data_IF_948700013163
#
_entry.id   IF_948700013163
#
_cell.length_a   1.000
_cell.length_b   1.000
_cell.length_c   1.000
_cell.angle_alpha   90.00
_cell.angle_beta   90.00
_cell.angle_gamma   90.00
#
_symmetry.space_group_name_H-M   'P 1'
#
loop_
_entity.id
_entity.type
_entity.pdbx_description
1 polymer ?
#
# COMPACT_ATOMS: atom_id res chain seq x y z
N UNK A 1 29.14 -33.49 0.36
CA UNK A 1 28.63 -31.84 0.09
C UNK A 1 27.51 -32.09 -0.16
N UNK A 2 26.98 -31.16 0.25
CA UNK A 2 25.35 -30.93 -0.11
C UNK A 2 25.26 -30.09 -1.12
N UNK A 3 25.04 -30.52 -2.15
CA UNK A 3 25.40 -29.33 -3.45
C UNK A 3 23.59 -28.80 -3.56
N UNK A 4 24.84 -27.09 -3.12
CA UNK A 4 23.98 -25.81 -2.53
C UNK A 4 22.80 -25.35 -4.16
N UNK A 5 21.88 -26.08 -4.45
CA UNK A 5 21.44 -25.92 -5.19
C UNK A 5 19.88 -24.79 -4.98
N UNK A 6 20.30 -23.83 -6.06
CA UNK A 6 19.92 -22.59 -5.78
C UNK A 6 18.38 -22.89 -5.93
N UNK A 7 17.70 -22.63 -4.59
CA UNK A 7 16.34 -22.87 -4.29
C UNK A 7 15.61 -21.68 -5.31
N UNK A 8 14.42 -22.33 -6.01
CA UNK A 8 13.42 -21.58 -7.12
C UNK A 8 11.95 -21.05 -6.20
N UNK A 9 11.90 -19.64 -6.01
CA UNK A 9 10.57 -19.14 -5.56
C UNK A 9 10.09 -18.70 -6.58
N UNK A 10 8.36 -18.90 -6.59
CA UNK A 10 7.55 -18.52 -7.70
C UNK A 10 6.78 -16.78 -7.06
N UNK A 11 6.71 -16.09 -7.60
CA UNK A 11 6.07 -14.81 -7.11
C UNK A 11 4.64 -14.52 -7.61
N UNK A 12 3.51 -14.80 -7.05
CA UNK A 12 2.46 -13.92 -7.75
C UNK A 12 1.76 -12.74 -7.56
N UNK A 13 1.75 -11.79 -8.80
CA UNK A 13 1.53 -10.68 -8.37
C UNK A 13 0.22 -10.58 -9.46
N UNK A 14 -0.51 -9.21 -9.15
CA UNK A 14 -1.30 -9.12 -10.63
C UNK A 14 -0.72 -7.03 -10.61
N UNK A 15 -1.68 -6.60 -11.78
CA UNK A 15 -1.11 -5.29 -11.75
C UNK A 15 -0.17 -4.76 -11.68
N UNK A 16 0.74 -5.29 -12.86
CA UNK A 16 2.52 -4.99 -12.95
C UNK A 16 2.56 -3.28 -13.31
N UNK A 17 1.54 -2.81 -13.94
CA UNK A 17 1.59 -0.99 -14.72
C UNK A 17 1.69 0.11 -13.06
N UNK A 18 1.62 -0.65 -12.20
CA UNK A 18 1.52 0.89 -11.04
C UNK A 18 2.69 0.48 -10.60
N UNK A 19 2.88 2.33 -10.23
CA UNK A 19 4.05 2.72 -9.44
C UNK A 19 4.88 1.91 -7.85
N UNK A 20 3.49 1.55 -7.43
CA UNK A 20 3.20 0.73 -6.02
C UNK A 20 4.13 -0.51 -6.05
N UNK A 21 3.18 -1.44 -7.22
CA UNK A 21 3.65 -2.75 -7.53
C UNK A 21 5.40 -3.09 -8.40
N UNK A 22 5.96 -2.06 -9.03
CA UNK A 22 6.79 -1.81 -9.57
C UNK A 22 8.08 -1.80 -8.49
N UNK A 23 7.71 -0.96 -7.64
CA UNK A 23 8.87 -1.27 -6.21
C UNK A 23 9.10 -2.82 -5.76
N UNK A 24 8.01 -3.41 -5.48
CA UNK A 24 7.90 -4.73 -5.10
C UNK A 24 8.86 -5.67 -6.35
N UNK A 25 8.57 -5.51 -7.42
CA UNK A 25 9.33 -6.06 -8.84
C UNK A 25 10.69 -5.52 -8.46
N UNK A 26 11.37 -4.59 -8.14
CA UNK A 26 13.03 -4.56 -8.07
C UNK A 26 13.13 -4.58 -7.02
N UNK A 27 12.27 -4.70 -5.77
CA UNK A 27 13.07 -5.51 -4.31
C UNK A 27 13.19 -6.88 -4.63
N UNK A 28 12.39 -7.62 -4.90
CA UNK A 28 12.28 -9.07 -5.16
C UNK A 28 13.20 -9.58 -5.77
N UNK A 29 13.97 -8.75 -7.38
CA UNK A 29 15.03 -8.74 -8.14
C UNK A 29 16.22 -8.62 -7.08
N UNK A 30 15.98 -7.50 -7.20
CA UNK A 30 17.48 -7.02 -6.36
C UNK A 30 17.83 -8.02 -5.00
N UNK A 31 17.02 -8.25 -3.71
CA UNK A 31 16.91 -9.11 -2.49
C UNK A 31 17.38 -10.43 -3.04
N UNK A 32 16.15 -11.04 -4.02
CA UNK A 32 17.02 -12.58 -4.48
C UNK A 32 17.68 -13.12 -4.46
N UNK A 33 18.75 -11.90 -5.61
CA UNK A 33 20.01 -12.29 -5.68
C UNK A 33 20.82 -12.55 -4.39
N UNK A 34 20.80 -11.16 -3.58
CA UNK A 34 21.59 -11.38 -2.15
C UNK A 34 21.49 -12.32 -1.29
N UNK A 35 19.91 -13.19 -1.39
CA UNK A 35 19.65 -13.95 -0.68
C UNK A 35 19.84 -15.34 -0.84
N UNK A 36 20.36 -15.17 -2.32
CA UNK A 36 20.55 -16.60 -3.32
C UNK A 36 19.79 -17.26 -3.50
N UNK A 37 18.26 -17.12 -4.03
CA UNK A 37 17.50 -17.31 -4.47
C UNK A 37 17.26 -16.97 -5.88
N UNK A 38 16.59 -18.16 -6.88
CA UNK A 38 16.19 -17.63 -8.11
C UNK A 38 14.29 -17.27 -8.29
N UNK A 39 13.70 -16.08 -9.02
CA UNK A 39 12.38 -15.66 -8.84
C UNK A 39 12.04 -16.32 -10.22
N UNK A 40 11.00 -16.64 -10.41
CA UNK A 40 9.82 -16.70 -11.35
C UNK A 40 8.73 -16.25 -10.80
N UNK A 41 8.12 -14.83 -11.58
CA UNK A 41 7.05 -13.83 -11.27
C UNK A 41 6.48 -14.65 -12.38
N UNK A 42 4.87 -15.08 -11.59
CA UNK A 42 3.33 -15.77 -12.60
C UNK A 42 3.01 -14.14 -12.23
N UNK A 43 2.87 -13.36 -13.65
CA UNK A 43 1.79 -12.05 -13.17
C UNK A 43 0.50 -12.04 -14.22
N UNK A 44 -0.85 -11.85 -13.71
CA UNK A 44 -1.47 -10.84 -14.25
C UNK A 44 -1.41 -9.39 -14.93
N UNK A 45 -2.04 -8.57 -15.67
CA UNK A 45 -1.55 -7.31 -16.31
C UNK A 45 -2.24 -6.43 -15.54
N UNK A 46 -3.51 -7.03 -15.44
CA UNK A 46 -4.70 -6.21 -14.72
C UNK A 46 -4.94 -6.62 -12.91
N UNK A 47 -5.34 -5.37 -12.62
CA UNK A 47 -5.58 -5.89 -11.14
C UNK A 47 -7.07 -6.79 -11.58
N UNK A 48 -6.61 -7.70 -10.37
CA UNK A 48 -7.99 -8.87 -10.72
C UNK A 48 -8.95 -8.86 -9.15
N UNK A 49 -9.45 -7.22 -9.43
CA UNK A 49 -10.32 -6.97 -8.74
C UNK A 49 -11.67 -7.03 -8.57
N UNK A 50 -12.61 -7.74 -9.84
CA UNK A 50 -13.91 -8.02 -10.29
C UNK A 50 -13.68 -9.53 -11.05
N UNK A 51 -14.74 -10.14 -11.19
CA UNK A 51 -15.12 -11.53 -11.36
C UNK A 51 -15.83 -11.15 -12.73
N UNK A 52 -14.94 -10.86 -13.44
CA UNK A 52 -15.40 -10.61 -14.91
C UNK A 52 -14.52 -11.37 -15.78
N UNK A 53 -15.62 -11.45 -16.93
CA UNK A 53 -14.96 -12.72 -18.21
C UNK A 53 -13.13 -12.73 -18.53
N UNK A 54 -12.64 -11.36 -18.24
CA UNK A 54 -11.13 -11.24 -18.50
C UNK A 54 -10.18 -11.49 -17.45
N UNK A 55 -10.87 -10.84 -16.19
CA UNK A 55 -10.38 -11.53 -14.71
C UNK A 55 -9.97 -12.30 -14.88
N UNK A 56 -10.74 -14.21 -15.41
CA UNK A 56 -10.57 -15.62 -15.30
C UNK A 56 -9.28 -15.95 -16.37
N UNK A 57 -9.48 -15.20 -17.64
CA UNK A 57 -8.82 -15.66 -19.08
C UNK A 57 -7.05 -14.79 -18.20
N UNK A 58 -6.80 -13.84 -17.46
CA UNK A 58 -5.76 -13.47 -16.54
C UNK A 58 -5.44 -14.17 -16.09
N UNK A 59 -5.86 -14.60 -15.15
CA UNK A 59 -6.14 -15.15 -13.96
C UNK A 59 -5.32 -16.91 -14.14
N UNK A 60 -5.46 -17.18 -15.41
CA UNK A 60 -4.81 -18.45 -15.78
C UNK A 60 -3.58 -18.62 -15.96
N UNK A 61 -2.52 -17.36 -15.91
CA UNK A 61 -1.02 -17.48 -15.99
C UNK A 61 -0.69 -18.36 -14.27
N UNK A 62 -1.32 -18.14 -13.08
CA UNK A 62 -1.40 -18.91 -12.39
C UNK A 62 -1.76 -20.78 -12.57
N UNK A 63 -2.11 -20.91 -13.38
CA UNK A 63 -2.52 -22.63 -13.79
C UNK A 63 -1.08 -22.91 -14.21
N UNK A 64 -0.28 -22.06 -14.45
CA UNK A 64 1.25 -22.71 -15.08
C UNK A 64 1.92 -23.00 -13.61
N UNK A 65 1.83 -22.73 -12.60
CA UNK A 65 2.33 -23.05 -11.87
C UNK A 65 2.77 -24.41 -11.24
N UNK A 66 4.01 -24.20 -11.93
CA UNK A 66 4.90 -26.24 -11.53
C UNK A 66 6.10 -26.08 -10.46
N UNK A 67 4.94 -26.89 -9.33
CA UNK A 67 5.29 -27.11 -7.89
C UNK A 67 6.27 -28.06 -7.93
N UNK A 68 6.79 -29.17 -9.05
CA UNK A 68 7.83 -29.95 -9.21
C UNK A 68 8.98 -28.87 -9.30
N UNK A 69 8.84 -27.49 -9.77
CA UNK A 69 10.06 -26.72 -10.35
C UNK A 69 10.60 -25.82 -9.13
N UNK A 70 9.37 -25.08 -8.66
CA UNK A 70 9.20 -24.53 -7.29
C UNK A 70 9.79 -25.43 -5.98
N UNK A 71 10.31 -24.32 -4.84
CA UNK A 71 10.67 -24.71 -3.66
C UNK A 71 10.03 -23.83 -2.63
N UNK A 72 8.90 -22.87 -3.29
CA UNK A 72 8.23 -21.95 -2.24
C UNK A 72 7.31 -20.91 -3.16
N UNK A 73 6.49 -20.46 -2.95
CA UNK A 73 5.67 -19.45 -3.22
C UNK A 73 5.33 -18.12 -2.04
N UNK A 74 5.52 -17.33 -3.13
CA UNK A 74 5.14 -15.63 -2.58
C UNK A 74 3.70 -14.69 -3.36
N UNK A 75 2.90 -14.57 -2.25
CA UNK A 75 1.68 -14.04 -2.82
C UNK A 75 1.44 -12.84 -2.63
N UNK A 76 1.65 -11.67 -3.44
CA UNK A 76 1.21 -10.02 -3.18
C UNK A 76 -0.30 -10.07 -3.05
N UNK A 77 -0.84 -10.28 -1.77
CA UNK A 77 -2.58 -10.90 -1.94
C UNK A 77 -3.26 -9.73 -2.24
N UNK A 78 -2.67 -7.95 -1.97
CA UNK A 78 -3.67 -7.17 -2.07
C UNK A 78 -3.26 -6.92 -3.68
N UNK A 79 -2.88 -7.12 -4.51
CA UNK A 79 -3.04 -7.18 -6.16
C UNK A 79 -3.54 -7.79 -6.53
N UNK A 80 -4.19 -9.34 -6.06
CA UNK A 80 -4.77 -10.91 -6.02
C UNK A 80 -5.86 -10.69 -5.74
N UNK A 81 -7.18 -9.68 -5.84
CA UNK A 81 -8.36 -9.94 -5.45
C UNK A 81 -9.59 -10.93 -5.64
N UNK A 82 -9.25 -11.54 -6.44
CA UNK A 82 -10.20 -12.58 -6.88
C UNK A 82 -9.71 -13.96 -5.76
N UNK A 83 -10.96 -14.41 -5.02
CA UNK A 83 -11.04 -15.27 -4.01
C UNK A 83 -10.58 -16.40 -4.61
N UNK A 84 -11.06 -17.17 -5.66
CA UNK A 84 -10.94 -18.20 -6.62
C UNK A 84 -9.28 -18.51 -7.07
N UNK A 85 -9.39 -17.66 -7.29
CA UNK A 85 -7.87 -17.47 -7.76
C UNK A 85 -6.98 -17.59 -7.37
N UNK A 86 -6.97 -17.00 -5.40
CA UNK A 86 -6.03 -17.36 -4.46
C UNK A 86 -5.57 -18.48 -4.10
N UNK A 87 -7.16 -18.88 -3.40
CA UNK A 87 -7.47 -20.52 -3.46
C UNK A 87 -6.58 -21.36 -4.57
N UNK A 88 -6.73 -21.06 -5.76
CA UNK A 88 -6.30 -22.25 -6.79
C UNK A 88 -4.96 -22.21 -6.45
N UNK A 89 -4.42 -21.36 -6.19
CA UNK A 89 -2.78 -20.87 -6.22
C UNK A 89 -2.14 -21.56 -4.53
N UNK A 90 -3.00 -21.60 -3.97
CA UNK A 90 -2.82 -22.51 -2.55
C UNK A 90 -2.82 -24.07 -2.54
N UNK A 91 -4.25 -24.36 -3.87
CA UNK A 91 -4.12 -25.52 -3.90
C UNK A 91 -3.28 -26.31 -4.69
N UNK A 92 -2.44 -25.46 -5.44
CA UNK A 92 -1.51 -26.19 -6.29
C UNK A 92 -0.05 -26.28 -5.41
N UNK A 93 0.27 -25.34 -4.43
CA UNK A 93 1.17 -25.58 -3.25
C UNK A 93 1.03 -26.79 -2.27
N UNK A 94 0.12 -26.68 -2.12
CA UNK A 94 -0.79 -28.30 -1.03
C UNK A 94 0.07 -29.55 -1.74
N UNK A 95 -0.20 -29.64 -3.26
CA UNK A 95 -0.05 -30.42 -3.91
C UNK A 95 1.11 -31.05 -3.50
N UNK A 96 2.21 -30.47 -3.26
CA UNK A 96 3.99 -30.89 -3.12
C UNK A 96 4.39 -30.18 -1.78
N UNK A 97 3.24 -30.05 -1.09
CA UNK A 97 3.90 -29.70 0.32
C UNK A 97 4.80 -28.33 0.59
N UNK A 98 4.55 -27.05 -0.75
CA UNK A 98 5.89 -26.29 -0.98
C UNK A 98 5.11 -25.42 0.40
N UNK A 99 6.13 -24.14 0.47
CA UNK A 99 5.55 -23.19 1.73
C UNK A 99 4.84 -21.96 0.78
N UNK A 100 4.18 -21.35 1.79
CA UNK A 100 3.07 -20.22 1.10
C UNK A 100 3.79 -19.07 2.10
N UNK A 101 3.94 -17.71 1.15
CA UNK A 101 3.70 -16.72 2.49
C UNK A 101 2.91 -15.73 1.52
N UNK A 102 2.14 -15.48 2.21
CA UNK A 102 1.41 -14.10 1.67
C UNK A 102 1.88 -12.81 2.13
N UNK A 103 1.90 -11.59 1.73
CA UNK A 103 2.55 -10.31 1.88
C UNK A 103 0.82 -9.30 1.80
N UNK A 104 0.76 -8.93 3.08
CA UNK A 104 -0.21 -7.62 2.84
C UNK A 104 -1.77 -7.62 3.78
N UNK A 105 -2.24 -9.17 3.00
CA UNK A 105 -3.10 -9.50 3.47
C UNK A 105 -3.59 -11.06 3.85
N UNK A 106 -3.57 -11.76 4.92
CA UNK A 106 -4.24 -12.84 5.35
C UNK A 106 -4.72 -13.80 4.40
N UNK A 107 -4.02 -14.62 4.29
CA UNK A 107 -4.35 -15.71 3.55
C UNK A 107 -4.65 -17.30 4.01
N UNK A 108 -5.57 -18.14 4.30
CA UNK A 108 -5.97 -19.29 4.45
C UNK A 108 -4.76 -20.30 3.81
N UNK A 109 -3.76 -21.02 4.70
CA UNK A 109 -3.38 -22.09 3.95
C UNK A 109 -1.44 -21.15 3.81
N UNK A 110 -1.45 -20.22 4.02
CA UNK A 110 0.19 -19.56 4.20
C UNK A 110 -0.01 -18.77 5.30
N UNK A 111 1.82 -18.77 5.42
CA UNK A 111 2.47 -18.06 6.11
C UNK A 111 2.12 -16.83 6.11
N UNK A 112 0.98 -15.33 6.57
CA UNK A 112 1.00 -14.56 6.57
C UNK A 112 1.73 -13.10 6.48
N UNK A 113 2.37 -12.27 6.22
CA UNK A 113 2.96 -11.10 6.64
C UNK A 113 1.81 -10.21 6.58
N UNK A 114 1.46 -9.65 7.55
CA UNK A 114 0.58 -8.13 7.68
C UNK A 114 0.90 -6.87 7.60
N UNK A 115 0.44 -5.98 6.76
CA UNK A 115 0.68 -4.65 7.20
C UNK A 115 0.26 -3.79 7.72
N UNK A 116 0.57 -3.46 9.30
CA UNK A 116 -0.04 -2.89 10.44
C UNK A 116 0.55 -1.25 9.75
N UNK A 117 -1.03 -0.39 9.34
CA UNK A 117 -1.03 1.06 9.09
C UNK A 117 -2.14 1.41 10.10
N UNK A 118 -3.06 1.12 10.60
CA UNK A 118 -4.02 1.76 11.25
C UNK A 118 -3.21 2.63 11.97
N UNK A 119 -2.42 2.28 13.08
CA UNK A 119 -1.87 3.02 14.22
C UNK A 119 -0.52 4.03 13.71
N UNK A 120 -0.45 3.85 12.38
CA UNK A 120 0.10 5.10 11.87
C UNK A 120 -0.47 5.98 11.15
N UNK A 121 -1.95 5.63 11.07
CA UNK A 121 -2.59 6.72 10.16
C UNK A 121 -3.70 7.68 11.64
N UNK A 122 -3.73 7.07 12.63
CA UNK A 122 -4.20 7.17 13.32
C UNK A 122 -2.87 8.57 14.21
N UNK A 123 -1.26 7.98 13.69
CA UNK A 123 -0.59 9.01 14.28
C UNK A 123 -1.01 10.19 13.49
N UNK A 124 -0.75 9.74 12.13
CA UNK A 124 -0.69 10.94 11.22
C UNK A 124 -2.07 12.07 11.95
N UNK A 125 -3.19 11.43 11.81
CA UNK A 125 -4.10 12.07 11.79
C UNK A 125 -3.97 13.14 13.74
N UNK A 126 -4.14 12.62 14.66
CA UNK A 126 -2.95 13.07 15.61
C UNK A 126 -2.47 14.07 15.85
N UNK A 127 -1.10 14.08 14.96
CA UNK A 127 -0.33 14.71 14.03
C UNK A 127 -0.66 16.20 13.73
N UNK A 128 -2.29 16.27 12.50
CA UNK A 128 -2.93 17.11 12.18
C UNK A 128 -3.57 17.87 13.49
N UNK A 129 -3.82 17.31 13.74
CA UNK A 129 -5.32 17.95 14.98
C UNK A 129 -4.09 18.34 16.24
N UNK A 130 -3.31 17.79 16.42
CA UNK A 130 -2.52 18.01 17.69
C UNK A 130 -1.44 18.81 17.90
N UNK A 131 -0.46 18.67 16.81
CA UNK A 131 0.39 19.52 16.50
C UNK A 131 0.17 21.07 15.48
N UNK A 132 -0.57 20.57 14.67
CA UNK A 132 -0.92 21.91 13.41
C UNK A 132 -2.24 22.53 14.16
N UNK A 133 -3.29 22.16 14.83
CA UNK A 133 -4.00 22.59 15.65
C UNK A 133 -5.51 22.16 14.50
N UNK A 134 -5.49 21.83 13.53
CA UNK A 134 -6.35 21.65 12.67
C UNK A 134 -7.66 20.62 13.38
N UNK A 135 -8.70 21.50 13.08
CA UNK A 135 -10.01 20.52 13.19
C UNK A 135 -10.90 20.72 12.09
N UNK A 136 -11.15 21.56 11.02
CA UNK A 136 -12.03 20.99 9.73
C UNK A 136 -10.80 20.07 8.74
N UNK A 137 -11.18 18.91 9.27
CA UNK A 137 -10.59 17.85 8.30
C UNK A 137 -11.00 17.06 7.68
N UNK A 138 -11.26 17.25 6.16
CA UNK A 138 -11.60 16.32 4.87
C UNK A 138 -11.02 15.10 4.80
N UNK A 139 -12.15 14.15 4.69
CA UNK A 139 -11.08 12.87 3.77
C UNK A 139 -11.14 12.23 2.56
N UNK A 140 -10.74 12.09 1.67
CA UNK A 140 -10.87 11.24 0.65
C UNK A 140 -10.43 10.15 0.70
N UNK A 141 -11.60 8.93 0.43
CA UNK A 141 -11.38 7.83 0.72
C UNK A 141 -11.38 7.07 -0.96
N UNK A 142 -10.89 6.08 -0.96
CA UNK A 142 -10.68 5.24 -2.21
C UNK A 142 -11.63 4.91 -3.02
N UNK A 143 -12.00 3.55 -3.17
CA UNK A 143 -13.36 3.07 -3.45
C UNK A 143 -14.12 2.82 -2.39
N UNK A 144 -15.45 2.68 -2.88
CA UNK A 144 -16.71 2.61 -1.58
C UNK A 144 -16.71 0.76 -1.85
N UNK A 145 -16.71 0.72 -0.68
CA UNK A 145 -16.85 -0.85 -0.24
C UNK A 145 -15.70 -1.82 -0.43
N UNK A 146 -14.53 -1.06 -0.72
CA UNK A 146 -13.22 -1.52 -0.72
C UNK A 146 -13.06 -1.81 0.85
N UNK A 147 -12.48 -2.52 1.58
CA UNK A 147 -12.36 -3.09 2.53
C UNK A 147 -11.07 -2.09 3.23
N UNK A 148 -9.85 -1.91 2.13
CA UNK A 148 -8.33 -1.04 2.69
C UNK A 148 -9.11 0.67 2.54
N UNK A 149 -10.40 0.66 1.61
CA UNK A 149 -10.53 2.52 1.74
C UNK A 149 -11.65 2.30 3.08
N UNK A 150 -12.24 1.91 3.39
CA UNK A 150 -13.07 1.72 4.58
C UNK A 150 -12.63 1.90 6.10
N UNK A 151 -11.49 0.53 5.79
CA UNK A 151 -10.59 0.70 6.93
C UNK A 151 -10.20 2.27 7.53
N UNK A 152 -9.52 2.64 6.37
CA UNK A 152 -9.06 4.17 6.82
C UNK A 152 -9.89 5.15 6.92
N UNK A 153 -11.44 5.06 6.16
CA UNK A 153 -12.05 5.61 6.65
C UNK A 153 -12.39 5.44 7.98
N UNK A 154 -13.01 4.70 8.45
CA UNK A 154 -12.65 4.33 9.75
C UNK A 154 -12.00 4.96 10.81
N UNK A 155 -11.00 4.51 11.01
CA UNK A 155 -9.67 5.25 11.64
C UNK A 155 -9.84 6.91 11.33
N UNK A 156 -10.06 7.55 10.33
CA UNK A 156 -10.51 8.74 10.37
C UNK A 156 -11.75 9.13 11.09
N UNK A 157 -12.55 8.25 11.33
CA UNK A 157 -14.00 8.29 11.90
C UNK A 157 -13.72 8.30 13.98
N UNK A 158 -12.91 7.13 13.99
CA UNK A 158 -12.50 6.91 15.59
C UNK A 158 -11.38 8.14 16.01
N UNK A 159 -10.79 8.33 15.05
CA UNK A 159 -9.72 10.25 15.80
C UNK A 159 -10.69 10.92 15.68
N UNK A 160 -11.28 11.37 15.09
CA UNK A 160 -12.11 12.47 15.12
C UNK A 160 -12.79 12.45 16.53
N UNK A 161 -13.42 11.25 16.32
CA UNK A 161 -14.30 10.85 17.68
C UNK A 161 -13.55 11.44 18.81
N UNK A 162 -12.55 10.75 19.39
CA UNK A 162 -11.86 10.44 20.26
C UNK A 162 -11.10 12.30 20.40
N UNK A 163 -10.87 12.70 19.63
CA UNK A 163 -10.29 14.56 20.02
C UNK A 163 -11.87 15.04 19.90
N UNK A 164 -12.76 14.89 20.01
CA UNK A 164 -14.19 15.64 20.38
C UNK A 164 -14.45 16.30 18.84
N UNK A 165 -13.96 15.73 17.86
CA UNK A 165 -14.33 16.84 16.66
C UNK A 165 -15.31 16.22 15.99
N UNK A 166 -16.57 16.84 15.83
CA UNK A 166 -17.58 16.08 14.85
C UNK A 166 -17.38 15.36 13.39
N UNK A 167 -17.71 14.25 13.12
CA UNK A 167 -17.97 13.60 11.84
C UNK A 167 -18.70 14.13 11.55
N UNK A 168 -18.42 14.81 10.22
CA UNK A 168 -19.15 15.14 9.24
C UNK A 168 -19.54 14.39 7.92
N UNK A 169 -20.36 14.07 7.74
CA UNK A 169 -20.81 13.23 6.05
C UNK A 169 -20.11 13.91 5.13
N UNK A 170 -20.34 15.62 4.72
CA UNK A 170 -20.16 16.63 3.65
C UNK A 170 -18.63 17.07 3.62
N UNK A 171 -17.63 16.25 4.92
CA UNK A 171 -16.31 16.28 4.74
C UNK A 171 -15.92 15.22 4.62
N UNK A 172 -16.30 13.98 4.11
CA UNK A 172 -16.13 12.56 3.66
C UNK A 172 -16.48 12.41 1.65
N UNK A 173 -15.28 11.94 1.06
CA UNK A 173 -15.79 11.92 -0.28
C UNK A 173 -15.11 10.72 -0.96
N UNK A 174 -15.48 9.85 -2.00
CA UNK A 174 -14.79 8.67 -2.57
C UNK A 174 -13.80 9.36 -3.56
N UNK A 175 -12.66 9.18 -3.79
CA UNK A 175 -12.03 9.30 -4.90
C UNK A 175 -11.60 8.11 -6.03
N UNK A 176 -12.14 6.92 -5.56
CA UNK A 176 -11.62 5.71 -6.01
C UNK A 176 -10.31 5.20 -6.85
N UNK A 177 -9.35 5.68 -5.69
CA UNK A 177 -7.88 5.74 -5.73
C UNK A 177 -7.04 6.46 -6.95
N UNK A 178 -8.02 7.56 -7.85
CA UNK A 178 -7.58 7.75 -8.54
C UNK A 178 -8.16 9.62 -9.18
N UNK A 179 -7.11 9.72 -10.25
CA UNK A 179 -7.18 11.90 -10.24
C UNK A 179 -8.38 12.07 -10.69
N UNK A 180 -9.08 11.76 -11.86
CA UNK A 180 -9.80 12.41 -12.10
C UNK A 180 -11.38 12.35 -10.94
N UNK A 181 -11.70 10.97 -10.19
CA UNK A 181 -12.84 10.91 -9.20
C UNK A 181 -12.07 12.40 -7.89
N UNK A 182 -10.89 11.98 -7.72
CA UNK A 182 -10.73 13.04 -6.57
C UNK A 182 -10.77 14.67 -7.29
N UNK A 183 -10.84 15.11 -8.70
CA UNK A 183 -11.14 16.47 -8.82
C UNK A 183 -12.09 16.37 -8.33
N UNK A 184 -13.06 16.20 -8.81
CA UNK A 184 -14.64 16.16 -8.36
C UNK A 184 -15.18 15.71 -6.63
N UNK A 185 -14.15 15.04 -6.34
CA UNK A 185 -14.38 15.63 -4.99
C UNK A 185 -13.79 16.44 -4.16
N UNK A 186 -12.21 16.98 -4.41
CA UNK A 186 -12.41 18.47 -4.41
C UNK A 186 -13.29 19.57 -4.64
N UNK A 187 -13.56 19.53 -5.69
CA UNK A 187 -14.78 20.18 -6.34
C UNK A 187 -15.61 20.60 -4.80
N UNK A 188 -16.40 19.33 -4.59
CA UNK A 188 -17.29 19.17 -3.95
C UNK A 188 -17.07 20.08 -2.65
N UNK A 189 -16.19 19.70 -1.99
CA UNK A 189 -15.40 20.62 -0.97
C UNK A 189 -15.26 22.12 -1.30
N UNK A 190 -14.87 22.90 -2.59
CA UNK A 190 -15.14 23.78 -2.48
C UNK A 190 -16.20 24.51 -2.73
N UNK A 191 -17.19 23.82 -3.60
CA UNK A 191 -18.56 24.08 -3.64
C UNK A 191 -19.37 24.29 -2.38
N UNK A 192 -19.17 23.53 -1.08
CA UNK A 192 -20.07 23.44 -0.08
C UNK A 192 -20.11 24.56 0.73
N UNK A 193 -21.42 24.48 1.37
CA UNK A 193 -21.88 25.54 2.66
C UNK A 193 -20.95 25.56 3.60
N UNK A 194 -20.04 24.45 3.89
CA UNK A 194 -18.93 24.30 4.68
C UNK A 194 -17.97 25.23 5.05
N UNK A 195 -17.03 25.62 6.04
CA UNK A 195 -15.83 26.44 5.92
C UNK A 195 -15.30 25.25 4.77
N UNK A 196 -14.04 25.95 4.52
CA UNK A 196 -12.65 25.68 3.97
C UNK A 196 -12.36 24.31 4.77
N UNK A 197 -11.63 23.45 4.52
CA UNK A 197 -10.79 22.12 5.12
C UNK A 197 -9.78 23.43 5.74
N UNK A 198 -9.27 22.67 6.84
CA UNK A 198 -8.21 23.04 7.03
C UNK A 198 -7.03 21.92 6.44
N UNK A 199 -7.35 21.18 6.51
CA UNK A 199 -6.61 20.13 5.63
C UNK A 199 -7.56 18.84 4.97
N UNK A 200 -6.69 18.36 4.44
CA UNK A 200 -7.47 17.08 3.44
C UNK A 200 -7.05 15.82 3.39
N UNK A 201 -6.91 14.73 3.67
CA UNK A 201 -6.53 13.57 3.88
C UNK A 201 -6.76 12.77 2.99
N UNK A 202 -5.86 11.96 2.52
CA UNK A 202 -6.13 11.00 1.12
C UNK A 202 -5.83 10.02 1.14
N UNK A 203 -6.51 8.76 1.04
CA UNK A 203 -6.34 7.36 1.24
C UNK A 203 -5.35 6.72 0.29
N UNK A 204 -4.91 7.70 -0.58
CA UNK A 204 -3.72 7.18 -1.38
C UNK A 204 -2.99 8.38 -2.01
N UNK A 205 -1.03 8.07 -2.16
CA UNK A 205 -0.73 9.84 -2.64
C UNK A 205 -1.32 10.09 -4.02
N UNK A 206 -1.32 8.94 -5.00
CA UNK A 206 -2.08 9.86 -6.32
C UNK A 206 -3.38 10.36 -6.20
N UNK A 207 -4.22 9.89 -5.15
CA UNK A 207 -5.27 11.40 -4.77
C UNK A 207 -5.05 12.37 -4.03
N UNK A 208 -3.58 12.45 -3.47
CA UNK A 208 -3.14 13.65 -2.47
C UNK A 208 -2.52 14.38 -3.74
N UNK A 209 -1.70 14.04 -4.63
CA UNK A 209 -0.90 14.43 -6.12
C UNK A 209 -2.36 15.24 -7.03
N UNK A 210 -3.47 14.89 -7.00
CA UNK A 210 -4.40 15.64 -7.69
C UNK A 210 -5.25 16.47 -6.76
N UNK A 211 -5.36 16.30 -5.60
CA UNK A 211 -5.98 17.10 -5.20
C UNK A 211 -4.91 18.65 -4.70
N UNK A 212 -3.85 18.62 -4.42
CA UNK A 212 -2.79 19.68 -4.31
C UNK A 212 -3.18 20.62 -5.95
N UNK A 213 -2.85 19.47 -6.98
CA UNK A 213 -2.82 19.85 -8.11
C UNK A 213 -4.58 20.56 -8.25
N UNK A 214 -5.59 20.63 -8.40
CA UNK A 214 -6.86 20.85 -8.43
C UNK A 214 -7.15 21.83 -7.41
N UNK A 215 -6.67 22.27 -5.76
CA UNK A 215 -6.66 23.48 -5.29
C UNK A 215 -5.79 24.12 -6.35
N UNK A 216 -4.29 23.96 -6.53
CA UNK A 216 -3.81 24.70 -6.75
C UNK A 216 -4.45 26.11 -8.09
N UNK A 217 -4.74 24.61 -9.02
CA UNK A 217 -5.64 25.27 -10.51
C UNK A 217 -6.39 26.09 -10.16
N UNK A 218 -7.19 26.30 -8.41
CA UNK A 218 -8.30 26.94 -7.94
C UNK A 218 -8.16 28.32 -7.31
N UNK A 219 -6.59 28.40 -6.95
CA UNK A 219 -5.98 29.76 -6.26
C UNK A 219 -6.24 29.20 -4.77
N UNK A 220 -5.86 27.89 -4.66
CA UNK A 220 -5.52 27.59 -2.69
C UNK A 220 -4.46 27.35 -2.84
N UNK A 221 -3.49 27.79 -1.60
CA UNK A 221 -1.98 27.14 -1.93
C UNK A 221 -2.22 25.61 -0.81
N UNK A 222 -0.86 25.11 -1.16
CA UNK A 222 -0.53 23.86 0.09
C UNK A 222 0.57 24.05 0.49
N UNK A 223 0.81 24.58 1.71
CA UNK A 223 -0.20 23.78 2.75
C UNK A 223 -0.78 25.52 3.52
N UNK A 224 -0.46 26.40 2.69
CA UNK A 224 -1.05 27.70 3.42
C UNK A 224 -2.28 27.98 3.70
N UNK A 225 -3.43 27.50 2.54
CA UNK A 225 -4.60 27.31 2.62
C UNK A 225 -5.35 26.26 3.45
N UNK A 226 -5.05 25.29 2.63
CA UNK A 226 -5.24 23.24 3.04
C UNK A 226 -4.13 22.84 3.02
N UNK A 227 -3.66 22.19 3.81
CA UNK A 227 -2.52 21.14 4.13
C UNK A 227 -3.37 19.83 3.68
N UNK A 228 -2.49 19.10 3.16
CA UNK A 228 -2.97 17.80 2.13
C UNK A 228 -2.17 16.96 2.69
N UNK A 229 -2.68 15.59 3.15
CA UNK A 229 -1.60 14.39 3.09
C UNK A 229 -2.31 13.06 2.43
N UNK A 230 -1.01 12.31 2.07
CA UNK A 230 -1.47 10.68 1.08
C UNK A 230 -0.70 9.70 2.07
N UNK A 231 -1.36 8.33 1.56
CA UNK A 231 -0.75 7.14 1.56
C UNK A 231 -0.51 6.60 0.66
N UNK A 232 0.92 5.29 0.67
CA UNK A 232 1.64 4.36 -0.25
C UNK A 232 3.09 4.80 -0.16
N UNK A 233 3.15 6.21 -0.07
CA UNK A 233 5.11 6.65 -0.19
C UNK A 233 5.49 6.61 -1.16
N UNK A 234 4.98 6.61 -2.56
CA UNK A 234 5.23 6.72 -3.94
C UNK A 234 6.72 7.97 -3.94
N UNK A 235 6.93 7.17 -4.85
CA UNK A 235 8.04 8.55 -5.22
C UNK A 235 7.70 9.59 -5.96
N UNK A 236 6.81 9.81 -6.76
CA UNK A 236 6.25 10.98 -7.52
C UNK A 236 5.61 11.57 -6.00
N UNK A 237 4.76 11.42 -4.87
CA UNK A 237 4.51 12.11 -3.75
C UNK A 237 5.75 12.85 -3.22
N UNK A 238 6.91 11.99 -2.80
CA UNK A 238 7.90 12.41 -2.27
C UNK A 238 8.66 13.35 -2.78
N UNK A 239 9.04 13.28 -4.10
CA UNK A 239 9.55 14.37 -5.29
C UNK A 239 8.52 15.52 -5.71
N UNK A 240 6.97 15.53 -5.19
CA UNK A 240 6.21 16.22 -5.53
C UNK A 240 6.44 17.77 -5.07
N UNK A 241 6.04 18.82 -5.20
CA UNK A 241 5.43 20.20 -4.57
C UNK A 241 4.35 21.13 -4.49
N UNK A 242 4.01 21.01 -3.03
CA UNK A 242 4.91 20.48 -2.00
C UNK A 242 5.50 19.30 -1.90
N UNK A 243 6.33 18.67 -1.09
CA UNK A 243 6.52 17.04 -1.15
C UNK A 243 5.57 16.51 0.13
N UNK A 244 4.74 15.76 -0.47
CA UNK A 244 3.76 15.34 0.43
C UNK A 244 3.78 14.67 1.74
N UNK A 245 3.15 14.91 2.28
CA UNK A 245 3.10 14.03 3.95
C UNK A 245 2.64 12.59 3.51
N UNK A 246 3.20 11.75 3.96
CA UNK A 246 2.37 10.36 3.27
C UNK A 246 3.09 9.21 4.69
N UNK A 247 1.96 7.89 4.41
CA UNK A 247 2.67 7.03 5.33
C UNK A 247 3.08 5.86 4.49
N UNK A 248 3.82 5.46 4.46
CA UNK A 248 4.99 4.43 3.58
C UNK A 248 5.15 2.97 4.79
N UNK A 249 5.36 1.88 3.77
CA UNK A 249 6.10 0.79 4.38
C UNK A 249 7.39 0.76 3.80
N UNK A 250 8.55 0.22 4.42
CA UNK A 250 9.63 -0.35 4.06
C UNK A 250 9.58 -1.33 3.17
N UNK A 251 10.03 -1.40 1.66
CA UNK A 251 9.14 -2.90 1.32
C UNK A 251 10.61 -3.22 1.05
N UNK A 252 11.81 -2.97 0.81
CA UNK A 252 12.74 -3.68 1.27
C UNK A 252 13.67 -4.49 2.21
N UNK A 253 13.03 -3.93 3.80
CA UNK A 253 12.95 -4.75 5.05
C UNK A 253 11.72 -5.62 4.69
N UNK A 254 10.33 -5.56 4.20
CA UNK A 254 9.85 -6.52 4.13
C UNK A 254 9.94 -7.62 2.80
N UNK A 255 10.56 -7.40 1.59
CA UNK A 255 11.44 -8.43 1.08
C UNK A 255 12.49 -9.28 2.08
N UNK A 256 13.17 -8.85 2.24
CA UNK A 256 14.26 -9.31 2.70
C UNK A 256 13.81 -10.03 3.84
N UNK A 257 12.61 -9.59 4.47
CA UNK A 257 12.04 -10.45 6.15
C UNK A 257 11.43 -11.66 5.35
N UNK A 258 10.98 -11.74 4.34
CA UNK A 258 10.12 -12.52 2.95
C UNK A 258 10.75 -13.73 2.94
N UNK A 259 12.05 -13.48 2.60
CA UNK A 259 13.20 -14.05 2.45
C UNK A 259 13.70 -14.77 3.32
N UNK A 260 13.81 -14.27 4.47
CA UNK A 260 14.63 -14.79 5.90
C UNK A 260 13.63 -15.79 6.09
N UNK A 261 12.02 -15.58 6.23
CA UNK A 261 11.05 -16.49 6.52
C UNK A 261 10.83 -17.40 5.82
N UNK A 262 11.48 -17.47 4.67
CA UNK A 262 11.32 -18.44 3.84
C UNK A 262 11.92 -19.52 3.56
N UNK A 263 13.17 -18.90 3.69
CA UNK A 263 14.31 -19.45 3.88
C UNK A 263 14.70 -20.87 5.13
N UNK A 264 13.90 -19.85 6.50
CA UNK A 264 13.27 -20.62 7.74
C UNK A 264 12.52 -21.90 7.41
N UNK A 265 11.26 -21.34 6.77
CA UNK A 265 10.55 -22.60 6.57
C UNK A 265 11.06 -23.69 5.58
N UNK A 266 11.65 -23.96 4.60
CA UNK A 266 12.60 -24.37 3.06
C UNK A 266 13.54 -25.24 4.43
N UNK A 267 14.24 -25.00 5.25
CA UNK A 267 14.81 -25.47 6.59
C UNK A 267 14.44 -26.42 7.60
N UNK A 268 12.82 -26.13 7.59
CA UNK A 268 11.88 -27.09 8.45
C UNK A 268 12.47 -26.38 10.08
N UNK A 269 12.86 -24.86 10.10
CA UNK A 269 13.00 -24.23 11.30
C UNK A 269 11.95 -23.20 11.57
N UNK A 270 11.71 -22.72 13.08
CA UNK A 270 10.62 -22.22 13.62
C UNK A 270 11.03 -20.96 13.10
N UNK A 271 9.64 -19.90 13.07
CA UNK A 271 9.54 -18.41 12.60
C UNK A 271 9.58 -17.91 14.00
N UNK A 272 10.83 -17.22 14.41
CA UNK A 272 11.19 -16.44 15.45
C UNK A 272 11.07 -14.61 14.82
N UNK A 273 10.29 -14.35 13.67
CA UNK A 273 10.30 -12.97 13.28
C UNK A 273 8.90 -12.70 13.22
N UNK A 274 8.49 -11.21 13.43
CA UNK A 274 7.36 -10.96 13.46
C UNK A 274 6.65 -10.67 12.23
N UNK A 275 5.64 -10.92 11.82
CA UNK A 275 4.70 -11.60 11.03
C UNK A 275 3.98 -10.11 10.87
N UNK A 276 3.98 -9.03 11.62
CA UNK A 276 3.32 -7.31 11.54
C UNK A 276 4.69 -6.68 10.84
N UNK A 277 4.02 -5.90 9.65
CA UNK A 277 5.23 -5.10 9.38
C UNK A 277 4.27 -3.69 9.94
N UNK A 278 4.79 -2.65 10.36
CA UNK A 278 4.26 -1.40 10.83
C UNK A 278 5.11 -0.30 9.94
N UNK A 279 3.91 0.21 8.92
CA UNK A 279 4.01 1.52 8.61
C UNK A 279 4.91 2.51 9.30
N UNK A 280 5.58 3.75 8.25
CA UNK A 280 6.23 4.89 9.09
C UNK A 280 5.62 6.07 8.86
N UNK A 281 6.01 6.97 8.96
CA UNK A 281 5.36 9.02 8.31
C UNK A 281 6.48 9.32 7.83
N UNK A 282 6.68 9.42 6.83
CA UNK A 282 7.04 10.28 6.14
C UNK A 282 6.58 11.87 5.87
N UNK A 283 7.15 12.89 6.68
CA UNK A 283 6.82 14.41 6.74
C UNK A 283 7.44 14.60 5.51
N UNK A 284 6.40 15.64 4.97
CA UNK A 284 6.72 16.63 3.42
C UNK A 284 6.06 17.60 4.25
N UNK A 285 6.73 18.60 3.56
CA UNK A 285 5.68 19.82 3.64
C UNK A 285 4.39 20.38 3.38
N UNK A 286 3.47 19.36 2.41
CA UNK A 286 2.03 19.58 2.01
C UNK A 286 1.36 19.65 3.41
N UNK A 287 1.68 19.14 5.03
CA UNK A 287 0.84 19.20 6.17
C UNK A 287 1.49 20.14 6.83
N UNK A 288 1.81 21.39 6.02
CA UNK A 288 2.65 22.71 7.02
C UNK A 288 3.91 21.79 7.94
N UNK A 289 4.40 21.29 7.87
CA UNK A 289 5.30 21.02 8.38
C UNK A 289 6.72 21.12 7.44
N UNK A 290 8.07 21.56 8.17
CA UNK A 290 9.15 22.49 7.83
C UNK A 290 10.06 21.11 7.12
N UNK A 291 10.02 20.59 5.82
CA UNK A 291 10.89 19.75 4.61
C UNK A 291 11.98 19.62 5.68
N UNK A 292 12.30 18.27 6.45
CA UNK A 292 13.76 17.76 6.34
C UNK A 292 14.35 17.58 5.42
N UNK A 293 14.83 18.14 5.14
CA UNK A 293 16.28 18.17 3.63
C UNK A 293 17.37 17.16 3.97
N UNK A 294 17.25 16.64 5.26
CA UNK A 294 18.17 15.61 5.37
C UNK A 294 18.38 13.70 5.27
N UNK A 295 17.31 13.65 4.69
CA UNK A 295 17.14 12.24 4.07
C UNK A 295 17.41 11.83 2.62
N UNK A 296 17.19 13.04 1.98
CA UNK A 296 17.45 12.48 0.31
C UNK A 296 19.12 12.62 -0.07
N UNK A 297 19.85 12.57 0.87
CA UNK A 297 21.35 12.85 0.08
C UNK A 297 22.48 11.45 0.17
N UNK A 298 21.85 10.10 0.93
CA UNK A 298 22.50 9.06 1.51
C UNK A 298 22.33 7.93 0.55
N UNK A 299 22.01 7.66 -0.91
CA UNK A 299 21.92 6.34 -1.48
C UNK A 299 22.58 6.72 -2.87
N UNK A 300 23.50 7.72 -3.12
CA UNK A 300 24.56 7.40 -4.29
C UNK A 300 25.71 7.99 -3.70
N UNK A 301 26.26 6.57 -3.28
CA UNK A 301 27.91 6.73 -3.64
C UNK A 301 28.70 5.19 -3.41
#
# INVERSE_FOLDING_TARGET
MQENTTKIIGVCVADISTDYNDRFFEAFKRLAHECHFKVLFFSAFSPLYWDQKHDIGEGNIYQLINTDVLDGLIILTITIKNELVRESIIEHAKKRDIPVISIEYPLEGSLSIIYEYKSTIRKLLSHLIDDHGYRRINFIAGLKDNLFSEERLQVYRDVLTEHQIPVEEARIGYGDFWYGPTHTVVQSFIDSDLPMPEAIVCANDSMAIAAIQYLTDHGYNVPEDVAVTGFDGIEEALDFYPPITTVRYDIDATISRTFRIMRNLLQGKEIDEPLEIVSEIVYGSSCGCQSNKQNSMTKYN
#
